data_IF_090923149158
#
_entry.id   IF_090923149158
#
_cell.length_a   1.000
_cell.length_b   1.000
_cell.length_c   1.000
_cell.angle_alpha   90.00
_cell.angle_beta   90.00
_cell.angle_gamma   90.00
#
_symmetry.space_group_name_H-M   'P 1'
#
loop_
_entity.id
_entity.type
_entity.pdbx_description
1 polymer ?
#
# COMPACT_ATOMS: atom_id res chain seq x y z
N UNK A 1 -12.65 -3.45 -14.71
CA UNK A 1 -11.88 -4.07 -14.73
C UNK A 1 -11.51 -4.39 -13.19
N UNK A 2 -12.34 -5.72 -13.35
CA UNK A 2 -12.03 -6.30 -11.83
C UNK A 2 -10.54 -6.95 -11.74
N UNK A 3 -9.78 -6.36 -10.96
CA UNK A 3 -8.93 -6.86 -10.78
C UNK A 3 -8.18 -8.60 -10.75
N UNK A 4 -7.71 -8.82 -12.01
CA UNK A 4 -7.06 -10.19 -11.26
C UNK A 4 -6.05 -10.04 -10.33
N UNK A 5 -6.03 -10.94 -9.37
CA UNK A 5 -5.66 -10.87 -7.91
C UNK A 5 -4.48 -10.66 -8.08
N UNK A 6 -3.22 -10.07 -8.74
CA UNK A 6 -1.86 -9.84 -9.41
C UNK A 6 -1.38 -9.18 -8.60
N UNK A 7 -0.82 -9.88 -7.78
CA UNK A 7 0.18 -8.57 -6.96
C UNK A 7 1.63 -8.46 -7.19
N UNK A 8 2.02 -7.31 -7.20
CA UNK A 8 3.81 -7.19 -7.65
C UNK A 8 4.55 -7.18 -6.09
N UNK A 9 4.97 -8.24 -6.04
CA UNK A 9 5.80 -8.07 -4.88
C UNK A 9 7.36 -7.63 -4.89
N UNK A 10 7.52 -6.41 -4.32
CA UNK A 10 8.91 -5.70 -4.26
C UNK A 10 9.64 -6.08 -2.98
N UNK A 11 10.80 -6.62 -2.62
CA UNK A 11 11.26 -6.31 -1.08
C UNK A 11 12.75 -6.50 -1.21
N UNK A 12 13.31 -5.44 0.43
CA UNK A 12 14.60 -5.12 0.21
C UNK A 12 15.03 -5.73 1.45
N UNK A 13 16.05 -6.84 1.42
CA UNK A 13 16.81 -7.18 2.60
C UNK A 13 16.98 -6.28 3.50
N UNK A 14 16.77 -5.14 3.61
CA UNK A 14 17.24 -3.75 4.54
C UNK A 14 18.38 -3.63 4.66
N UNK A 15 19.18 -3.88 3.70
CA UNK A 15 20.74 -3.21 3.36
C UNK A 15 20.19 -1.91 2.38
N UNK A 16 21.27 -1.04 2.88
CA UNK A 16 21.29 -0.43 1.44
C UNK A 16 21.28 -0.55 0.31
N UNK A 17 22.21 -1.60 -0.13
CA UNK A 17 22.07 -2.22 -1.64
C UNK A 17 20.85 -2.56 -1.77
N UNK A 18 19.82 -3.59 -1.11
CA UNK A 18 18.76 -4.17 -0.93
C UNK A 18 17.48 -2.69 -1.25
N UNK A 19 17.77 -1.52 -0.87
CA UNK A 19 16.53 -0.85 -0.63
C UNK A 19 17.01 -0.21 -2.14
N UNK A 20 18.21 -0.25 -2.77
CA UNK A 20 18.53 0.85 -3.96
C UNK A 20 17.83 0.09 -4.69
N UNK A 21 18.41 -1.62 -4.65
CA UNK A 21 17.84 -2.76 -5.96
C UNK A 21 15.91 -2.38 -5.37
N UNK A 22 15.30 -2.54 -4.63
CA UNK A 22 13.96 -2.52 -4.34
C UNK A 22 13.59 -0.80 -4.82
N UNK A 23 14.21 -0.10 -5.04
CA UNK A 23 13.71 1.48 -5.54
C UNK A 23 13.60 1.11 -6.85
N UNK A 24 14.94 0.49 -7.57
CA UNK A 24 15.58 0.57 -8.62
C UNK A 24 14.02 -0.42 -9.96
N UNK A 25 13.67 -1.32 -8.86
CA UNK A 25 12.85 -2.50 -9.06
C UNK A 25 11.28 -1.91 -9.17
N UNK A 26 10.98 -1.04 -8.06
CA UNK A 26 9.55 -0.20 -7.98
C UNK A 26 9.67 0.52 -8.99
N UNK A 27 10.63 1.42 -9.85
CA UNK A 27 10.57 2.68 -10.86
C UNK A 27 10.38 1.89 -12.06
N UNK A 28 10.93 0.92 -12.32
CA UNK A 28 10.51 -0.17 -13.55
C UNK A 28 9.23 -0.38 -13.71
N UNK A 29 8.74 -1.31 -12.16
CA UNK A 29 7.03 -1.81 -12.47
C UNK A 29 6.15 -0.53 -12.70
N UNK A 30 6.30 1.00 -12.06
CA UNK A 30 6.00 1.93 -12.24
C UNK A 30 5.72 2.88 -13.37
N UNK A 31 6.92 2.28 -14.53
CA UNK A 31 7.35 2.78 -15.57
C UNK A 31 6.28 1.88 -16.53
N UNK A 32 6.47 0.85 -16.04
CA UNK A 32 5.69 -0.33 -17.00
C UNK A 32 4.17 0.01 -16.88
N UNK A 33 3.87 -0.07 -16.03
CA UNK A 33 2.33 0.58 -15.48
C UNK A 33 1.66 1.75 -16.13
N UNK A 34 2.33 2.60 -16.40
CA UNK A 34 2.13 3.96 -17.12
C UNK A 34 2.52 3.85 -18.82
N UNK A 35 3.58 3.12 -18.89
CA UNK A 35 2.83 3.20 -20.28
C UNK A 35 1.87 2.26 -20.78
N UNK A 36 1.65 1.15 -19.75
CA UNK A 36 -0.21 0.36 -20.42
C UNK A 36 -0.85 1.17 -19.82
N UNK A 37 -1.23 1.96 -18.96
CA UNK A 37 -2.13 3.23 -18.21
C UNK A 37 -1.70 4.27 -18.10
N UNK A 38 -1.77 5.23 -19.19
CA UNK A 38 -1.28 6.87 -19.06
C UNK A 38 -1.58 7.42 -18.10
N UNK A 39 -2.88 7.52 -17.27
CA UNK A 39 -3.73 8.37 -16.34
C UNK A 39 -4.15 7.57 -15.18
N UNK A 40 -3.43 6.27 -14.77
CA UNK A 40 -3.64 5.28 -13.37
C UNK A 40 -3.20 6.12 -12.35
N UNK A 41 -4.16 5.86 -11.19
CA UNK A 41 -3.89 6.34 -9.83
C UNK A 41 -3.26 5.77 -9.25
N UNK A 42 -2.26 6.39 -8.53
CA UNK A 42 -1.48 5.93 -7.48
C UNK A 42 -2.51 5.72 -6.29
N UNK A 43 -3.47 4.82 -5.62
CA UNK A 43 -4.15 4.98 -4.49
C UNK A 43 -3.73 4.55 -3.56
N UNK A 44 -3.56 4.95 -1.87
CA UNK A 44 -2.90 4.71 -1.30
C UNK A 44 -3.91 5.33 0.20
N UNK A 45 -3.68 4.88 1.58
CA UNK A 45 -3.87 5.55 2.61
C UNK A 45 -3.38 6.54 3.48
N UNK A 46 -3.41 7.65 3.79
CA UNK A 46 -2.83 8.58 4.54
C UNK A 46 -1.33 8.54 4.49
N UNK A 47 -0.41 8.85 5.01
CA UNK A 47 0.35 10.03 4.39
C UNK A 47 1.80 9.37 4.63
N UNK A 48 1.93 8.20 4.53
CA UNK A 48 3.03 6.98 5.53
C UNK A 48 3.81 6.75 3.80
N UNK A 49 3.05 6.29 2.77
CA UNK A 49 3.50 5.57 1.75
C UNK A 49 4.12 7.41 0.58
N UNK A 50 3.56 7.98 0.67
CA UNK A 50 3.91 9.50 0.37
C UNK A 50 5.27 9.67 0.76
N UNK A 51 5.69 9.72 2.27
CA UNK A 51 6.41 10.17 2.99
C UNK A 51 7.73 9.20 2.62
N UNK A 52 7.32 7.99 2.49
CA UNK A 52 8.47 6.81 1.83
C UNK A 52 8.92 7.11 0.77
N UNK A 53 8.09 7.65 0.00
CA UNK A 53 8.32 8.02 -1.25
C UNK A 53 9.06 9.39 -1.48
N UNK A 54 8.86 10.11 -1.03
CA UNK A 54 10.04 10.96 -0.77
C UNK A 54 11.34 10.90 -0.51
N UNK A 55 11.56 9.95 0.98
CA UNK A 55 12.49 9.66 1.66
C UNK A 55 13.54 8.76 0.11
N UNK A 56 13.24 8.30 -0.09
CA UNK A 56 13.28 6.86 -1.95
C UNK A 56 14.10 8.24 -2.61
N UNK A 57 12.97 9.13 -3.14
CA UNK A 57 13.75 10.37 -4.26
C UNK A 57 15.20 10.91 -3.40
N UNK A 58 14.67 11.04 -2.81
CA UNK A 58 16.14 11.88 -1.62
C UNK A 58 17.14 10.90 -1.30
N UNK A 59 16.85 9.88 -1.16
CA UNK A 59 18.30 9.21 -0.97
C UNK A 59 18.71 8.03 -2.15
N UNK A 60 18.33 7.86 -3.37
CA UNK A 60 18.63 7.44 -4.32
C UNK A 60 18.31 8.02 -5.84
N UNK A 61 17.49 8.69 -5.40
CA UNK A 61 16.91 9.89 -7.01
C UNK A 61 16.24 8.80 -7.73
N UNK A 62 15.84 10.14 -8.65
CA UNK A 62 14.84 9.54 -10.03
C UNK A 62 14.50 10.59 -11.08
N UNK A 63 16.13 9.42 -11.99
CA UNK A 63 16.87 9.41 -13.29
C UNK A 63 15.59 10.07 -14.33
N UNK A 64 14.31 8.94 -14.46
CA UNK A 64 13.79 9.24 -15.14
C UNK A 64 12.42 9.70 -15.39
N UNK A 65 12.19 10.75 -13.65
CA UNK A 65 11.32 11.34 -12.91
C UNK A 65 9.97 10.46 -13.11
N UNK A 66 10.33 8.93 -13.45
CA UNK A 66 8.97 8.14 -12.90
C UNK A 66 8.49 7.95 -11.48
N UNK A 67 9.28 8.46 -10.18
CA UNK A 67 8.70 8.32 -9.19
C UNK A 67 7.90 10.48 -8.80
N UNK A 68 8.37 11.07 -9.79
CA UNK A 68 8.11 11.84 -9.06
C UNK A 68 6.78 12.40 -10.08
N UNK A 69 6.33 11.27 -11.46
CA UNK A 69 4.99 10.96 -12.26
C UNK A 69 4.23 10.63 -11.13
N UNK A 70 4.65 9.34 -10.42
CA UNK A 70 3.67 8.71 -9.06
C UNK A 70 3.51 9.31 -8.13
N UNK A 71 4.49 10.43 -7.83
CA UNK A 71 4.09 11.48 -6.88
C UNK A 71 2.79 12.24 -7.36
N UNK A 72 2.75 12.91 -8.44
CA UNK A 72 1.77 13.42 -9.13
C UNK A 72 0.48 12.92 -9.11
N UNK A 73 0.49 11.55 -8.83
CA UNK A 73 -0.77 10.67 -9.52
C UNK A 73 -1.34 9.86 -8.28
N UNK A 74 -0.31 10.03 -7.36
CA UNK A 74 -1.15 9.84 -5.72
C UNK A 74 -2.51 10.28 -5.34
N UNK A 75 -3.39 9.26 -5.43
CA UNK A 75 -4.51 9.56 -4.33
C UNK A 75 -4.47 9.04 -3.30
N UNK A 76 -4.54 10.14 -2.43
CA UNK A 76 -5.08 9.52 -1.24
C UNK A 76 -6.84 9.22 -0.64
N UNK A 77 -6.87 8.27 -0.21
CA UNK A 77 -8.30 7.72 0.08
C UNK A 77 -8.74 7.92 0.92
N UNK A 78 -8.21 8.52 2.04
CA UNK A 78 -8.47 9.44 3.69
C UNK A 78 -9.52 10.33 3.55
N UNK A 79 -8.43 11.57 2.85
CA UNK A 79 -9.55 12.82 2.82
C UNK A 79 -10.97 12.56 1.75
N UNK A 80 -10.52 11.47 0.90
CA UNK A 80 -11.81 11.72 0.29
C UNK A 80 -12.81 10.92 1.11
N UNK A 81 -12.81 10.14 2.19
CA UNK A 81 -13.36 9.09 2.76
C UNK A 81 -14.06 10.11 3.61
N UNK A 82 -13.26 11.30 4.47
CA UNK A 82 -13.74 11.70 5.76
C UNK A 82 -14.64 12.96 4.97
N UNK A 83 -14.49 13.37 3.74
CA UNK A 83 -15.74 14.05 3.15
C UNK A 83 -16.98 13.30 2.21
N UNK A 84 -16.86 12.67 2.25
CA UNK A 84 -17.55 11.53 1.06
C UNK A 84 -18.61 11.08 2.33
N UNK A 85 -18.40 10.53 3.84
CA UNK A 85 -19.10 10.07 4.69
C UNK A 85 -19.32 10.52 6.27
N UNK A 86 -20.33 10.87 6.73
CA UNK A 86 -20.11 11.08 8.45
C UNK A 86 -20.64 9.90 8.92
N UNK A 87 -19.90 8.97 9.55
CA UNK A 87 -19.81 7.77 10.29
C UNK A 87 -19.60 7.90 11.83
N UNK A 88 -20.18 7.51 13.13
CA UNK A 88 -20.03 7.29 14.37
C UNK A 88 -19.27 6.66 14.61
N UNK A 89 -17.92 6.32 14.03
CA UNK A 89 -16.51 6.12 14.16
C UNK A 89 -15.59 6.46 14.93
N UNK A 90 -14.86 5.95 16.29
CA UNK A 90 -13.73 6.37 16.90
C UNK A 90 -12.64 7.13 15.93
N UNK A 91 -12.37 6.85 14.49
CA UNK A 91 -11.26 7.14 13.99
C UNK A 91 -11.69 6.72 12.50
N UNK A 92 -11.05 7.72 11.39
CA UNK A 92 -10.83 7.08 10.20
C UNK A 92 -9.67 6.20 9.81
N UNK A 93 -9.24 5.14 10.71
CA UNK A 93 -7.88 4.83 9.72
C UNK A 93 -8.71 4.10 8.67
N UNK A 94 -7.45 2.83 8.27
CA UNK A 94 -8.28 2.14 7.07
C UNK A 94 -8.33 0.67 7.86
N UNK A 95 -8.24 0.25 9.24
CA UNK A 95 -9.04 -0.77 10.00
C UNK A 95 -10.12 -0.30 10.75
N UNK A 96 -10.45 0.52 11.04
CA UNK A 96 -11.88 0.65 11.45
C UNK A 96 -13.16 1.20 10.35
N UNK A 97 -12.26 1.83 9.06
CA UNK A 97 -13.37 1.80 8.04
C UNK A 97 -13.31 0.02 7.52
N UNK A 98 -12.71 0.12 7.14
CA UNK A 98 -13.03 -1.81 6.55
C UNK A 98 -13.53 -2.67 7.11
N UNK A 99 -13.40 -2.52 8.50
CA UNK A 99 -14.57 -3.02 9.23
C UNK A 99 -16.00 -3.17 9.70
N UNK A 100 -16.17 -1.47 9.29
CA UNK A 100 -17.47 -0.80 9.23
C UNK A 100 -18.01 -1.31 7.85
N UNK A 101 -17.02 -1.57 6.62
CA UNK A 101 -17.72 -2.02 5.49
C UNK A 101 -17.82 -3.33 5.43
N UNK A 102 -17.44 -3.90 6.48
CA UNK A 102 -18.20 -6.01 6.53
C UNK A 102 -16.57 -6.38 5.58
N UNK A 103 -15.43 -5.45 5.53
CA UNK A 103 -14.36 -6.22 5.11
C UNK A 103 -13.55 -7.48 6.20
N UNK A 104 -13.23 -8.69 5.68
CA UNK A 104 -13.04 -9.71 6.52
C UNK A 104 -11.27 -9.88 5.86
N UNK A 105 -10.50 -9.85 7.15
CA UNK A 105 -9.04 -10.40 7.14
C UNK A 105 -9.22 -11.72 7.50
N UNK A 106 -8.40 -12.32 6.63
CA UNK A 106 -7.76 -13.43 6.95
C UNK A 106 -6.62 -13.62 8.14
N UNK A 107 -5.53 -12.67 8.60
CA UNK A 107 -5.00 -12.82 9.91
C UNK A 107 -5.74 -12.28 10.72
N UNK A 108 -5.54 -13.29 12.07
CA UNK A 108 -6.14 -13.07 13.23
C UNK A 108 -5.19 -12.02 14.22
N UNK A 109 -4.11 -11.93 13.95
CA UNK A 109 -3.43 -10.82 14.31
C UNK A 109 -2.67 -9.88 13.26
N UNK A 110 -2.87 -8.63 13.26
CA UNK A 110 -2.28 -7.99 12.61
C UNK A 110 -2.34 -6.50 12.52
N UNK A 111 -1.01 -5.24 12.53
CA UNK A 111 -1.09 -4.54 12.24
C UNK A 111 0.35 -3.35 12.22
N UNK A 112 0.17 -2.10 12.06
CA UNK A 112 1.44 -1.28 11.35
C UNK A 112 3.29 -1.54 12.81
N UNK A 113 3.14 -1.76 14.17
CA UNK A 113 3.65 -2.19 15.06
C UNK A 113 3.78 -3.41 14.75
N UNK A 114 2.93 -3.91 14.18
CA UNK A 114 3.33 -5.71 14.47
C UNK A 114 4.09 -6.39 13.09
N UNK A 115 4.12 -5.46 11.99
CA UNK A 115 4.34 -5.64 10.82
C UNK A 115 6.13 -5.06 11.10
N UNK A 116 6.71 -3.75 11.45
CA UNK A 116 7.62 -3.21 11.85
C UNK A 116 8.37 -4.06 13.09
N UNK A 117 8.12 -4.66 14.13
CA UNK A 117 8.45 -5.73 14.92
C UNK A 117 9.00 -7.40 14.45
N UNK A 118 8.20 -7.30 13.01
CA UNK A 118 8.17 -9.23 12.35
C UNK A 118 9.35 -8.29 11.50
N UNK A 119 9.42 -7.53 10.69
CA UNK A 119 10.63 -7.06 9.87
C UNK A 119 12.29 -6.85 10.91
N UNK A 120 12.13 -6.61 12.08
CA UNK A 120 13.19 -6.35 12.95
C UNK A 120 13.89 -8.04 13.34
N UNK A 121 12.72 -8.82 13.32
CA UNK A 121 12.77 -10.42 14.10
C UNK A 121 13.63 -10.90 12.33
N UNK A 122 12.78 -10.39 11.43
CA UNK A 122 13.21 -11.62 10.26
C UNK A 122 14.82 -10.73 10.24
N UNK A 123 15.30 -9.82 10.24
CA UNK A 123 16.60 -9.29 9.73
C UNK A 123 17.65 -9.38 10.92
N UNK A 124 17.25 -9.75 12.21
CA UNK A 124 17.94 -9.79 13.20
C UNK A 124 18.18 -11.69 13.26
N UNK A 125 17.13 -12.40 12.65
CA UNK A 125 17.28 -13.94 12.48
C UNK A 125 18.22 -14.39 11.45
N UNK A 126 18.97 -15.77 12.08
CA UNK A 126 20.34 -16.44 11.36
C UNK A 126 19.30 -17.44 10.73
N UNK A 127 18.23 -17.60 10.94
CA UNK A 127 17.66 -19.03 10.39
C UNK A 127 17.03 -18.19 9.02
N UNK A 128 17.31 -18.68 7.96
CA UNK A 128 16.56 -18.73 6.52
C UNK A 128 14.94 -18.72 6.79
N UNK A 129 14.83 -20.08 7.05
CA UNK A 129 13.39 -20.72 7.11
C UNK A 129 12.28 -19.80 8.02
N UNK A 130 13.02 -18.93 9.31
CA UNK A 130 12.58 -18.16 10.64
C UNK A 130 12.16 -16.88 9.40
N UNK A 131 12.94 -16.67 8.75
CA UNK A 131 13.20 -14.68 8.33
C UNK A 131 12.03 -15.15 6.85
N UNK A 132 12.10 -16.02 6.47
CA UNK A 132 11.18 -16.71 4.80
C UNK A 132 9.71 -16.59 5.47
N UNK A 133 9.74 -17.49 6.46
CA UNK A 133 8.22 -17.17 7.01
C UNK A 133 7.98 -15.95 8.00
N UNK A 134 8.57 -15.05 8.81
CA UNK A 134 8.29 -13.55 9.00
C UNK A 134 7.93 -12.61 7.70
N UNK A 135 9.00 -12.59 6.51
CA UNK A 135 8.63 -11.86 5.42
C UNK A 135 7.35 -12.38 4.44
N UNK A 136 6.61 -13.51 4.97
CA UNK A 136 5.80 -14.09 4.41
C UNK A 136 4.20 -13.47 5.11
N UNK A 137 4.79 -13.39 6.17
CA UNK A 137 3.61 -12.74 7.07
C UNK A 137 3.13 -11.78 6.74
N UNK A 138 4.46 -10.80 6.66
CA UNK A 138 4.56 -9.16 6.02
C UNK A 138 3.77 -9.05 4.75
N UNK A 139 4.02 -9.55 4.12
CA UNK A 139 3.88 -9.84 2.17
C UNK A 139 2.14 -10.01 2.78
N UNK A 140 1.80 -11.28 3.74
CA UNK A 140 0.60 -11.14 3.53
C UNK A 140 -0.32 -10.00 4.38
N UNK A 141 -0.06 -9.46 5.46
CA UNK A 141 -0.73 -7.95 6.10
C UNK A 141 -0.61 -7.11 4.60
N UNK A 142 0.50 -6.68 4.30
CA UNK A 142 0.84 -5.72 2.75
C UNK A 142 -0.72 -6.14 1.89
N UNK A 143 -1.06 -7.61 1.20
CA UNK A 143 -1.91 -7.60 -0.08
C UNK A 143 -3.53 -7.34 0.69
N UNK A 144 -3.43 -7.95 2.21
CA UNK A 144 -4.90 -7.44 3.25
C UNK A 144 -5.30 -6.20 2.84
N UNK A 145 -3.86 -5.23 3.48
CA UNK A 145 -4.06 -3.81 3.33
C UNK A 145 -4.48 -2.88 2.22
N UNK A 146 -3.89 -3.64 0.86
CA UNK A 146 -3.91 -3.11 -0.60
C UNK A 146 -5.69 -3.61 -0.98
N UNK A 147 -5.95 -4.77 -0.75
CA UNK A 147 -7.65 -5.87 -0.61
C UNK A 147 -8.48 -4.73 0.02
N UNK A 148 -8.07 -4.43 1.33
CA UNK A 148 -8.93 -3.55 2.21
C UNK A 148 -9.19 -2.04 1.47
N UNK A 149 -8.04 -1.17 1.65
CA UNK A 149 -8.03 -0.23 0.59
C UNK A 149 -8.65 -0.52 -0.35
N UNK A 150 -8.76 -0.94 -1.66
CA UNK A 150 -9.40 -1.43 -2.80
C UNK A 150 -10.97 -1.62 -2.38
N UNK A 151 -11.22 -2.64 -1.53
CA UNK A 151 -12.65 -2.79 -0.92
C UNK A 151 -13.05 -1.29 -0.57
N UNK A 152 -12.59 -0.22 0.20
CA UNK A 152 -13.20 0.59 0.60
C UNK A 152 -12.82 1.86 -0.67
N UNK A 153 -12.36 1.90 -1.68
CA UNK A 153 -12.81 2.46 -2.66
C UNK A 153 -14.12 2.15 -3.70
N UNK A 154 -14.31 0.58 -3.54
CA UNK A 154 -15.43 0.56 -4.38
C UNK A 154 -16.36 0.90 -3.38
N UNK A 155 -16.38 0.27 -1.98
CA UNK A 155 -17.67 0.46 -1.52
C UNK A 155 -17.83 2.54 -1.94
N UNK A 156 -16.64 3.19 -1.32
CA UNK A 156 -17.07 4.73 -2.06
C UNK A 156 -17.56 5.10 -3.52
N UNK A 157 -17.28 4.16 -4.27
CA UNK A 157 -18.07 4.52 -5.82
C UNK A 157 -19.20 4.13 -5.76
N UNK A 158 -19.65 2.91 -5.07
CA UNK A 158 -20.83 2.70 -5.00
C UNK A 158 -22.15 3.65 -4.06
N UNK A 159 -21.66 4.54 -3.54
CA UNK A 159 -22.35 5.73 -2.41
C UNK A 159 -22.76 6.92 -3.56
N UNK A 160 -21.58 7.27 -4.97
CA UNK A 160 -21.78 8.23 -5.35
C UNK A 160 -23.03 8.15 -6.27
N UNK A 161 -22.99 6.95 -6.74
CA UNK A 161 -24.30 6.56 -7.74
C UNK A 161 -25.83 6.51 -7.46
N UNK A 162 -25.78 6.81 -5.85
CA UNK A 162 -27.15 6.43 -5.32
C UNK A 162 -27.62 7.78 -5.01
N UNK A 163 -26.50 8.64 -5.47
CA UNK A 163 -27.33 10.27 -5.55
C UNK A 163 -27.96 11.07 -6.65
N UNK A 164 -28.57 10.00 -7.74
CA UNK A 164 -29.22 10.49 -8.74
C UNK A 164 -30.90 10.11 -8.40
N UNK A 165 -31.30 10.75 -7.50
CA UNK A 165 -32.96 10.18 -7.00
C UNK A 165 -33.44 11.54 -6.59
#
# INVERSE_FOLDING_TARGET
MALNEDFIHLCSDGSDAGDRQGWGSFLNEAKTIFDEHENIRWVHWHHYEKTHLYKYIERFGDRDGVAARVKQNLLDLLPITQRSVALPLPSYSLKVIEKYIGFSRTQTEYGGEWSMAKYIEATESNDDTQRTALLDEIKKYNEEDLAATWAVLQWLKGKQLSSET
#
